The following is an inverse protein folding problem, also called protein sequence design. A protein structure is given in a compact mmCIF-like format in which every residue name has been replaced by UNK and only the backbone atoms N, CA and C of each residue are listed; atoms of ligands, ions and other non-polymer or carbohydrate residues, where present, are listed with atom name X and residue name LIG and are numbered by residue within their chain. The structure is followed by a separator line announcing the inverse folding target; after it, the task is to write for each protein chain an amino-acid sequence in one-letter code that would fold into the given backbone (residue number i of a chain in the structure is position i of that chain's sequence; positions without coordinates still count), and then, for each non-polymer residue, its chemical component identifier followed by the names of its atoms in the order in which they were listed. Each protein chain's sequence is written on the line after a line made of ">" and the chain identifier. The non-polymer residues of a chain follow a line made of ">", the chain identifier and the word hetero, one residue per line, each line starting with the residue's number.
data_IF_414386452182
#
_entry.id   IF_414386452182
#
_cell.length_a   1.000
_cell.length_b   1.000
_cell.length_c   1.000
_cell.angle_alpha   90.00
_cell.angle_beta   90.00
_cell.angle_gamma   90.00
#
_symmetry.space_group_name_H-M   'P 1'
#
loop_
_entity.id
_entity.type
_entity.pdbx_description
1 polymer ?
#
# COMPACT_ATOMS: atom_id res chain seq x y z
N UNK A 1 32.04 -30.07 -6.28
CA UNK A 1 31.08 -30.36 -6.19
C UNK A 1 30.57 -30.13 -4.57
N UNK A 2 31.09 -30.53 -3.70
CA UNK A 2 30.83 -30.01 -2.22
C UNK A 2 30.72 -28.60 -2.11
N UNK A 3 31.77 -27.85 -2.29
CA UNK A 3 31.63 -26.37 -2.11
C UNK A 3 30.31 -25.18 -2.60
N UNK A 4 29.85 -26.10 -3.68
CA UNK A 4 28.20 -25.66 -4.46
C UNK A 4 27.37 -25.93 -3.37
N UNK A 5 27.49 -27.01 -2.70
CA UNK A 5 26.38 -27.20 -2.12
C UNK A 5 26.21 -26.92 -0.34
N UNK A 6 27.63 -26.25 0.03
CA UNK A 6 27.44 -26.09 1.21
C UNK A 6 26.85 -24.09 1.03
N UNK A 7 27.18 -23.60 -0.26
CA UNK A 7 26.81 -21.86 -0.62
C UNK A 7 25.18 -22.14 -0.70
N UNK A 8 24.80 -23.15 -1.48
CA UNK A 8 23.25 -22.89 -1.63
C UNK A 8 22.51 -22.90 -0.59
N UNK A 9 22.95 -24.05 0.64
CA UNK A 9 22.64 -24.34 1.81
C UNK A 9 22.43 -22.84 2.56
N UNK A 10 23.53 -22.28 2.80
CA UNK A 10 23.40 -20.90 3.60
C UNK A 10 22.77 -19.67 2.51
N UNK A 11 22.68 -19.86 1.73
CA UNK A 11 21.53 -18.80 0.94
C UNK A 11 20.43 -19.61 1.46
N UNK A 12 19.97 -20.31 1.37
CA UNK A 12 18.82 -20.63 1.36
C UNK A 12 18.46 -20.30 3.31
N UNK A 13 19.21 -20.71 3.86
CA UNK A 13 19.22 -20.67 5.15
C UNK A 13 19.33 -19.05 5.62
N UNK A 14 19.59 -17.88 4.99
CA UNK A 14 19.51 -16.54 4.92
C UNK A 14 18.71 -16.29 4.56
N UNK A 15 17.39 -16.58 3.57
CA UNK A 15 16.38 -16.23 3.02
C UNK A 15 15.09 -16.54 3.94
N UNK A 16 15.48 -18.22 4.01
CA UNK A 16 14.43 -18.45 5.73
C UNK A 16 15.02 -17.54 7.03
N UNK A 17 15.83 -17.96 7.35
CA UNK A 17 15.94 -16.51 8.20
C UNK A 17 15.37 -15.24 8.02
N UNK A 18 15.48 -14.71 7.10
CA UNK A 18 14.29 -13.71 6.76
C UNK A 18 13.14 -13.64 6.64
N UNK A 19 12.69 -14.94 6.10
CA UNK A 19 11.38 -14.98 6.17
C UNK A 19 10.55 -15.05 7.37
N UNK A 20 11.58 -16.05 8.28
CA UNK A 20 10.94 -16.48 9.58
C UNK A 20 11.25 -14.96 10.45
N UNK A 21 12.38 -14.15 10.11
CA UNK A 21 12.17 -12.80 10.72
C UNK A 21 10.98 -11.58 10.41
N UNK A 22 10.30 -11.74 8.71
CA UNK A 22 9.21 -11.35 8.33
C UNK A 22 7.48 -12.48 9.60
N UNK A 23 7.97 -13.64 9.41
CA UNK A 23 6.98 -14.20 10.11
C UNK A 23 6.74 -13.58 11.52
N UNK A 24 7.97 -13.67 11.97
CA UNK A 24 8.11 -13.15 13.69
C UNK A 24 7.73 -11.89 13.49
N UNK A 25 8.18 -10.85 12.66
CA UNK A 25 7.02 -9.43 12.88
C UNK A 25 6.02 -9.58 12.72
N UNK A 26 5.30 -10.45 12.19
CA UNK A 26 3.62 -10.18 11.74
C UNK A 26 3.17 -11.80 13.09
N UNK A 27 3.87 -12.54 13.94
CA UNK A 27 3.45 -12.77 15.14
C UNK A 27 4.41 -12.46 16.35
N UNK A 28 4.73 -11.28 16.39
CA UNK A 28 4.99 -10.74 18.11
C UNK A 28 3.78 -10.40 18.09
N UNK A 29 3.24 -11.22 19.43
CA UNK A 29 2.09 -10.49 20.68
C UNK A 29 3.05 -9.14 21.51
N UNK A 30 2.95 -9.01 20.35
CA UNK A 30 2.89 -6.84 20.69
C UNK A 30 1.28 -6.75 21.22
N UNK A 31 1.74 -6.36 22.86
CA UNK A 31 0.39 -6.16 23.93
C UNK A 31 -0.66 -4.30 22.81
N UNK A 32 -0.01 -3.88 21.87
CA UNK A 32 -0.44 -2.87 20.73
C UNK A 32 -0.51 -2.85 19.32
N UNK A 33 -0.92 -1.89 19.17
CA UNK A 33 -1.71 -1.91 17.29
C UNK A 33 0.19 -2.02 16.52
N UNK A 34 0.02 -2.20 15.47
CA UNK A 34 1.30 -1.83 14.71
C UNK A 34 1.07 -0.66 13.91
N UNK A 35 2.30 -0.12 14.30
CA UNK A 35 2.39 1.62 13.73
C UNK A 35 2.64 1.21 12.21
N UNK A 36 3.50 0.60 11.66
CA UNK A 36 4.39 0.65 10.08
C UNK A 36 3.65 0.74 9.24
N UNK A 37 1.94 1.01 9.29
CA UNK A 37 1.25 1.10 7.96
C UNK A 37 1.48 2.45 7.95
N UNK A 38 1.83 3.34 9.09
CA UNK A 38 2.01 5.10 9.12
C UNK A 38 3.50 5.22 8.58
N UNK A 39 4.31 4.26 8.43
CA UNK A 39 5.90 4.81 7.96
C UNK A 39 6.01 6.00 7.18
N UNK A 40 5.31 5.87 5.78
CA UNK A 40 5.04 6.60 4.47
C UNK A 40 4.58 7.33 5.22
N UNK A 41 3.55 7.94 5.38
CA UNK A 41 2.83 9.08 5.80
C UNK A 41 3.89 9.80 6.70
N UNK A 42 4.53 9.06 7.73
CA UNK A 42 5.18 9.57 8.58
C UNK A 42 7.09 9.90 8.15
N UNK A 43 6.83 9.43 6.84
CA UNK A 43 7.99 9.82 5.94
C UNK A 43 7.69 10.69 5.42
N UNK A 44 7.09 11.12 4.96
CA UNK A 44 6.51 12.24 4.13
C UNK A 44 6.58 13.81 5.44
N UNK A 45 6.05 13.64 6.26
CA UNK A 45 5.97 14.71 7.29
C UNK A 45 7.28 15.22 7.53
N UNK A 46 8.15 14.06 7.62
CA UNK A 46 9.96 14.29 7.90
C UNK A 46 10.30 14.83 6.52
N UNK A 47 10.08 14.17 5.30
CA UNK A 47 10.40 15.43 4.00
C UNK A 47 10.27 16.98 4.49
N UNK A 48 9.14 17.27 4.98
CA UNK A 48 8.40 18.53 4.53
C UNK A 48 7.79 19.22 5.86
N UNK A 49 7.72 18.40 7.04
CA UNK A 49 6.81 19.68 8.10
C UNK A 49 7.74 19.45 9.44
N UNK A 50 8.89 18.14 9.30
CA UNK A 50 9.71 18.23 10.41
C UNK A 50 10.62 18.87 11.33
N UNK A 51 11.03 19.76 9.88
CA UNK A 51 12.50 20.93 10.10
C UNK A 51 11.45 22.21 10.85
N UNK A 52 10.13 22.33 10.97
CA UNK A 52 9.59 23.19 11.56
C UNK A 52 9.29 23.07 13.02
N UNK A 53 9.85 21.44 13.65
CA UNK A 53 9.32 21.60 15.06
C UNK A 53 10.56 20.97 15.41
N UNK A 54 11.02 21.34 17.05
CA UNK A 54 11.45 20.60 18.05
C UNK A 54 10.70 19.42 18.64
N UNK A 55 10.62 18.28 18.35
CA UNK A 55 9.83 17.52 18.80
C UNK A 55 10.28 15.93 19.29
N UNK A 56 9.68 15.16 20.33
CA UNK A 56 10.00 13.83 20.05
C UNK A 56 8.54 12.35 20.03
N UNK A 57 8.53 11.50 20.10
CA UNK A 57 7.67 10.44 19.23
C UNK A 57 7.02 10.04 20.96
N UNK A 58 6.16 9.46 20.78
CA UNK A 58 5.56 8.58 21.06
C UNK A 58 5.87 7.10 21.24
N UNK A 59 6.30 6.07 22.22
CA UNK A 59 6.76 4.92 21.65
C UNK A 59 5.43 4.11 21.35
N UNK A 60 5.55 3.34 20.49
CA UNK A 60 4.69 2.04 19.98
C UNK A 60 3.50 1.45 21.35
N UNK A 61 4.26 1.26 22.07
CA UNK A 61 2.91 1.15 23.18
C UNK A 61 2.63 2.04 23.88
N UNK A 62 2.76 3.54 23.74
CA UNK A 62 1.74 4.68 24.19
C UNK A 62 0.14 4.27 23.73
N UNK A 63 -0.15 3.60 23.39
CA UNK A 63 -1.05 3.50 22.59
C UNK A 63 -2.26 4.37 22.60
N UNK A 64 -2.68 4.83 24.17
CA UNK A 64 -3.87 5.99 24.16
C UNK A 64 -3.44 7.64 23.92
N UNK A 65 -2.03 7.65 23.73
CA UNK A 65 -1.14 9.13 23.22
C UNK A 65 -1.49 9.03 22.20
N UNK A 66 -0.86 7.84 21.06
CA UNK A 66 -1.14 8.15 19.90
C UNK A 66 -2.09 8.19 19.40
N UNK A 67 -3.33 7.30 20.07
CA UNK A 67 -4.75 7.60 19.47
C UNK A 67 -5.39 8.59 19.53
N UNK A 68 -5.28 9.60 20.85
CA UNK A 68 -5.31 10.87 21.27
C UNK A 68 -5.05 11.89 19.93
N UNK A 69 -3.45 11.71 19.33
CA UNK A 69 -3.13 12.30 18.31
C UNK A 69 -4.40 12.05 17.01
N UNK A 70 -4.70 11.46 16.49
CA UNK A 70 -5.70 10.56 15.77
C UNK A 70 -6.93 11.28 16.11
N UNK A 71 -7.41 11.62 17.33
CA UNK A 71 -8.80 11.65 17.42
C UNK A 71 -8.85 14.01 17.32
N UNK A 72 -7.66 14.13 17.33
CA UNK A 72 -7.42 15.49 17.44
C UNK A 72 -7.15 16.16 15.86
N UNK A 73 -6.76 15.25 15.02
CA UNK A 73 -6.14 15.51 14.31
C UNK A 73 -7.68 15.39 13.23
N UNK A 74 -8.35 14.28 13.56
CA UNK A 74 -9.82 14.22 12.94
C UNK A 74 -10.42 15.59 12.10
N UNK A 75 -10.87 15.75 10.96
CA UNK A 75 -11.61 16.49 10.26
C UNK A 75 -13.03 16.10 11.07
N UNK A 76 -14.37 17.16 10.44
CA UNK A 76 -15.69 17.56 10.88
C UNK A 76 -15.85 16.45 9.79
N UNK A 77 -15.32 15.86 8.51
CA UNK A 77 -16.15 15.11 7.97
C UNK A 77 -16.08 13.43 8.05
N UNK A 78 -15.22 13.51 9.46
CA UNK A 78 -14.79 12.23 9.82
C UNK A 78 -13.53 11.19 8.79
N UNK A 79 -13.05 12.06 7.98
CA UNK A 79 -12.04 11.80 7.74
C UNK A 79 -10.49 12.25 8.04
N UNK A 80 -9.24 11.60 7.70
CA UNK A 80 -7.57 12.63 7.94
C UNK A 80 -7.25 13.64 7.29
N UNK A 81 -6.01 14.56 7.42
CA UNK A 81 -5.26 14.82 6.39
C UNK A 81 -4.29 13.63 6.65
N UNK A 82 -3.45 13.71 5.62
CA UNK A 82 -2.25 12.96 5.10
C UNK A 82 -1.16 13.56 5.98
N UNK A 83 0.25 12.30 5.40
CA UNK A 83 1.42 13.39 5.90
C UNK A 83 1.64 13.87 7.06
N UNK A 84 0.67 13.07 8.33
CA UNK A 84 1.31 13.09 9.26
C UNK A 84 2.09 12.55 10.29
N UNK A 85 2.84 13.11 10.90
CA UNK A 85 3.18 11.62 12.00
C UNK A 85 2.44 11.38 13.24
N UNK A 86 2.10 10.41 13.25
CA UNK A 86 1.06 10.35 14.36
C UNK A 86 1.44 9.94 15.53
N UNK A 87 2.86 9.17 15.84
CA UNK A 87 4.00 9.14 16.70
C UNK A 87 4.10 10.57 17.52
N UNK A 88 4.29 11.96 16.56
CA UNK A 88 4.85 13.15 17.10
C UNK A 88 4.19 13.61 18.27
N UNK A 89 4.45 13.94 19.25
CA UNK A 89 4.41 14.89 20.36
C UNK A 89 4.34 16.76 20.04
N UNK A 90 3.68 16.92 19.47
CA UNK A 90 3.12 18.11 18.91
C UNK A 90 1.72 18.47 18.98
N UNK A 91 1.49 19.76 19.18
CA UNK A 91 -0.09 20.23 19.07
C UNK A 91 -0.31 19.96 17.55
N UNK A 92 -1.75 19.31 17.85
CA UNK A 92 -2.42 19.53 15.90
C UNK A 92 -2.49 20.70 15.25
N UNK A 93 -2.51 21.48 15.86
CA UNK A 93 -3.70 23.00 15.25
C UNK A 93 -2.00 23.47 15.51
N UNK A 94 -0.68 23.32 16.04
CA UNK A 94 0.49 24.24 15.53
C UNK A 94 0.67 23.26 13.82
N UNK A 95 0.81 22.09 13.64
CA UNK A 95 0.72 21.49 12.50
C UNK A 95 0.17 21.60 11.09
N UNK A 96 -1.05 22.16 11.68
CA UNK A 96 -2.18 22.44 10.61
C UNK A 96 -1.93 23.73 9.95
N UNK A 97 -1.66 24.58 11.25
CA UNK A 97 -1.00 26.19 10.42
C UNK A 97 0.14 26.18 9.49
N UNK A 98 0.90 25.34 9.13
CA UNK A 98 1.82 25.17 7.81
C UNK A 98 1.53 24.18 7.17
N UNK A 99 0.07 23.37 6.98
CA UNK A 99 -0.40 22.58 5.74
C UNK A 99 -1.78 23.99 5.40
N UNK A 100 -1.18 24.03 3.87
CA UNK A 100 -1.93 24.55 3.04
C UNK A 100 -3.80 23.85 2.72
N UNK A 101 -4.75 24.66 2.69
CA UNK A 101 -6.12 24.20 2.80
C UNK A 101 -6.17 23.34 1.86
N UNK A 102 -5.43 22.83 1.25
CA UNK A 102 -5.56 21.50 0.39
C UNK A 102 -5.19 20.06 1.09
N UNK A 103 -3.68 20.64 1.68
CA UNK A 103 -3.26 18.96 2.64
C UNK A 103 -3.92 19.29 3.91
N UNK A 104 -4.96 20.16 4.12
CA UNK A 104 -6.15 20.13 5.58
C UNK A 104 -7.06 18.80 5.15
N UNK A 105 -7.30 18.53 4.08
CA UNK A 105 -8.63 17.97 3.34
C UNK A 105 -8.77 16.47 3.91
N UNK A 106 -9.29 15.51 4.40
CA UNK A 106 -9.40 14.58 4.40
C UNK A 106 -8.80 13.49 3.04
N UNK A 107 -8.24 12.35 2.86
CA UNK A 107 -7.67 11.75 1.86
C UNK A 107 -7.45 9.90 2.51
N UNK A 108 -7.80 9.73 1.13
CA UNK A 108 -7.50 7.70 1.20
C UNK A 108 -6.01 7.39 1.10
N UNK A 109 -5.88 8.47 0.33
CA UNK A 109 -4.40 8.43 -0.05
C UNK A 109 -2.82 8.37 1.16
N UNK A 110 -1.96 8.11 0.86
CA UNK A 110 -1.10 7.30 1.69
C UNK A 110 -1.49 6.72 2.66
N UNK A 111 -2.17 5.46 2.75
CA UNK A 111 -2.97 4.76 3.44
C UNK A 111 -3.45 5.26 4.86
N UNK A 112 -4.17 6.40 4.72
CA UNK A 112 -5.03 7.35 5.18
C UNK A 112 -6.35 7.22 5.76
N UNK A 113 -7.22 7.41 6.82
CA UNK A 113 -8.22 7.21 7.03
C UNK A 113 -8.42 5.79 7.63
N UNK A 114 -8.41 4.91 6.36
CA UNK A 114 -8.78 3.41 6.81
C UNK A 114 -7.95 2.98 8.13
N UNK A 115 -6.61 3.03 7.89
CA UNK A 115 -5.35 2.59 9.39
C UNK A 115 -5.65 3.38 10.28
N UNK A 116 -6.32 4.86 10.07
CA UNK A 116 -6.74 5.43 11.74
C UNK A 116 -7.78 4.73 12.49
N UNK A 117 -8.89 4.25 11.41
CA UNK A 117 -9.68 3.77 11.47
C UNK A 117 -9.75 2.27 12.19
N UNK A 118 -8.59 1.57 11.98
CA UNK A 118 -7.86 0.37 12.41
C UNK A 118 -7.35 0.63 13.94
N UNK A 119 -6.73 1.44 13.76
CA UNK A 119 -5.65 1.69 15.00
C UNK A 119 -6.81 2.13 16.10
N UNK A 120 -7.46 2.61 15.62
CA UNK A 120 -8.68 3.32 16.89
C UNK A 120 -9.09 2.37 17.29
N UNK A 121 -9.95 1.29 16.52
CA UNK A 121 -11.11 0.50 16.79
C UNK A 121 -10.05 -0.72 17.73
N UNK A 122 -8.90 -1.14 17.34
CA UNK A 122 -7.43 -1.67 18.31
C UNK A 122 -7.62 -0.86 19.97
N UNK A 123 -7.17 0.35 19.65
CA UNK A 123 -6.97 1.63 20.56
C UNK A 123 -8.17 1.11 21.49
N UNK A 124 -9.39 1.25 21.41
CA UNK A 124 -10.71 1.22 22.30
C UNK A 124 -10.85 -0.11 22.55
N UNK A 125 -10.04 -0.77 21.95
CA UNK A 125 -10.50 -2.59 22.99
C UNK A 125 -9.53 -2.53 23.54
N UNK A 126 -8.13 -1.84 24.17
CA UNK A 126 -7.23 -1.66 24.86
C UNK A 126 -7.63 -1.07 25.89
N UNK A 127 -7.93 0.32 25.61
CA UNK A 127 -7.93 1.14 27.12
C UNK A 127 -9.24 1.03 27.35
N UNK A 128 -10.64 1.17 26.39
CA UNK A 128 -11.72 1.77 26.77
C UNK A 128 -12.30 2.67 26.65
N UNK A 129 -11.58 3.59 25.82
CA UNK A 129 -12.05 4.88 25.50
C UNK A 129 -12.83 5.77 24.60
N UNK A 130 -14.28 5.80 24.92
CA UNK A 130 -15.23 5.71 24.21
C UNK A 130 -14.89 6.96 23.05
N UNK A 131 -14.10 7.99 23.14
CA UNK A 131 -13.64 8.30 21.81
C UNK A 131 -13.18 7.87 20.75
N UNK A 132 -12.25 6.70 21.40
CA UNK A 132 -11.34 6.48 19.90
C UNK A 132 -12.87 5.87 19.31
N UNK A 133 -13.41 4.80 19.89
CA UNK A 133 -15.28 4.46 19.35
C UNK A 133 -15.26 5.16 18.53
N UNK A 134 -16.15 6.52 19.13
CA UNK A 134 -16.89 7.66 18.37
C UNK A 134 -15.74 8.13 16.97
N UNK A 135 -14.37 8.20 17.20
CA UNK A 135 -13.71 8.60 15.87
C UNK A 135 -13.71 7.81 14.79
N UNK A 136 -13.12 6.16 15.63
CA UNK A 136 -13.32 5.34 14.52
C UNK A 136 -15.06 5.09 13.64
N UNK A 137 -15.85 4.96 14.48
CA UNK A 137 -17.18 5.21 13.51
C UNK A 137 -17.28 6.48 12.31
N UNK A 138 -16.91 7.70 13.11
CA UNK A 138 -16.98 9.03 11.95
C UNK A 138 -16.09 7.80 11.07
N UNK A 139 -15.17 7.77 10.95
CA UNK A 139 -13.72 7.46 9.83
C UNK A 139 -14.44 6.62 9.14
N UNK A 140 -15.33 5.32 9.64
CA UNK A 140 -16.37 4.22 8.70
C UNK A 140 -17.08 4.74 8.06
N UNK A 141 -17.78 5.73 8.85
CA UNK A 141 -18.97 6.76 7.89
C UNK A 141 -18.66 7.57 6.67
N UNK A 142 -17.54 8.15 6.89
CA UNK A 142 -16.66 9.02 6.18
C UNK A 142 -16.36 7.94 4.71
N UNK A 143 -15.50 6.95 5.20
CA UNK A 143 -15.05 5.66 4.07
C UNK A 143 -16.12 5.15 3.10
N UNK A 144 -17.35 4.80 3.88
CA UNK A 144 -18.44 4.64 2.87
C UNK A 144 -19.01 5.62 2.43
N UNK A 145 -19.25 7.48 2.64
CA UNK A 145 -19.51 7.88 2.11
C UNK A 145 -18.73 8.20 0.93
N UNK A 146 -17.80 8.39 0.71
CA UNK A 146 -16.77 8.75 0.16
C UNK A 146 -16.93 7.57 -1.11
N UNK A 147 -17.35 6.42 -1.54
CA UNK A 147 -17.12 5.38 -2.79
C UNK A 147 -18.60 5.88 -3.54
N UNK A 148 -17.58 6.17 -4.77
CA UNK A 148 -18.03 6.64 -6.12
C UNK A 148 -19.19 5.09 -6.35
N UNK A 149 -20.57 5.50 -7.02
CA UNK A 149 -21.24 4.84 -7.80
C UNK A 149 -20.75 3.44 -8.85
N UNK A 150 -19.28 3.39 -9.37
CA UNK A 150 -18.20 2.56 -9.73
C UNK A 150 -18.30 1.30 -8.83
N UNK A 151 -18.29 1.74 -7.61
CA UNK A 151 -17.93 0.59 -6.51
C UNK A 151 -16.27 1.12 -6.04
N UNK A 152 -15.71 2.03 -6.69
CA UNK A 152 -14.41 2.47 -6.01
C UNK A 152 -14.32 3.99 -4.93
N UNK A 153 -12.80 3.68 -4.97
CA UNK A 153 -12.79 5.30 -4.01
C UNK A 153 -11.62 6.32 -4.51
N UNK A 154 -11.63 7.56 -4.97
CA UNK A 154 -10.31 8.39 -5.11
C UNK A 154 -9.63 8.29 -4.07
N UNK A 155 -8.24 8.47 -5.24
CA UNK A 155 -6.96 8.53 -4.05
C UNK A 155 -6.85 10.59 -4.05
N UNK A 156 -5.55 10.79 -3.93
CA UNK A 156 -4.97 12.42 -4.30
C UNK A 156 -5.28 12.85 -5.60
N UNK A 157 -4.34 12.38 -6.33
CA UNK A 157 -4.21 13.14 -7.83
C UNK A 157 -5.07 13.53 -8.76
N UNK A 158 -5.99 12.06 -9.18
CA UNK A 158 -7.06 12.34 -10.05
C UNK A 158 -8.28 11.98 -9.27
N UNK A 159 -9.11 11.72 -10.06
CA UNK A 159 -10.50 11.45 -9.74
C UNK A 159 -11.00 9.82 -9.92
N UNK A 160 -10.39 8.80 -9.68
CA UNK A 160 -9.92 7.78 -10.18
C UNK A 160 -10.45 6.22 -9.33
N UNK A 161 -10.62 5.46 -9.63
CA UNK A 161 -10.72 4.11 -8.95
C UNK A 161 -9.17 4.42 -8.51
N UNK A 162 -8.92 3.91 -7.65
CA UNK A 162 -7.08 4.23 -7.07
C UNK A 162 -6.75 2.96 -6.41
N UNK A 163 -5.69 2.09 -6.83
CA UNK A 163 -5.16 1.32 -6.21
C UNK A 163 -3.79 1.42 -5.51
N UNK A 164 -3.32 2.94 -6.33
CA UNK A 164 -2.28 3.27 -5.09
C UNK A 164 -2.37 3.66 -3.89
N UNK A 165 -0.65 3.39 -3.54
CA UNK A 165 -0.81 3.30 -2.02
C UNK A 165 -1.83 2.82 -1.32
N UNK A 166 -2.52 1.51 -2.00
CA UNK A 166 -3.25 0.87 -1.34
C UNK A 166 -4.30 1.05 -0.85
N UNK A 167 -4.80 2.65 -1.50
CA UNK A 167 -6.23 3.12 -1.16
C UNK A 167 -7.02 2.54 -1.13
N UNK A 168 -7.63 1.61 -2.63
CA UNK A 168 -8.85 0.24 -2.39
C UNK A 168 -8.56 -0.61 -1.49
N UNK A 169 -7.37 -1.40 -2.05
CA UNK A 169 -6.74 -2.78 -0.99
C UNK A 169 -6.87 -2.31 0.54
N UNK A 170 -6.32 -1.34 0.79
CA UNK A 170 -6.66 -1.00 2.23
C UNK A 170 -7.92 -0.91 2.77
N UNK A 171 -8.67 -0.25 2.29
CA UNK A 171 -10.18 0.02 2.74
C UNK A 171 -10.99 -1.26 2.20
N UNK A 172 -11.15 -2.27 1.23
CA UNK A 172 -11.17 -3.53 1.30
C UNK A 172 -10.90 -4.28 2.26
N UNK A 173 -9.73 -4.29 2.93
CA UNK A 173 -9.26 -5.01 4.40
C UNK A 173 -10.24 -4.59 5.37
N UNK A 174 -10.15 -3.35 5.98
CA UNK A 174 -10.87 -2.98 6.68
C UNK A 174 -12.20 -2.79 6.88
N UNK A 175 -12.55 -3.26 5.92
CA UNK A 175 -14.02 -3.76 5.16
C UNK A 175 -14.43 -5.24 5.51
N UNK A 176 -13.25 -6.00 5.02
CA UNK A 176 -13.74 -7.06 5.16
C UNK A 176 -13.55 -7.57 6.84
N UNK A 177 -12.63 -7.38 7.39
CA UNK A 177 -12.14 -7.23 9.16
C UNK A 177 -13.56 -7.04 10.07
N UNK A 178 -14.35 -5.50 9.36
CA UNK A 178 -15.84 -5.45 10.13
C UNK A 178 -16.88 -6.21 9.74
N UNK A 179 -16.63 -7.23 8.66
CA UNK A 179 -17.52 -7.80 7.63
C UNK A 179 -17.49 -9.95 8.66
N UNK A 180 -16.14 -9.80 8.91
CA UNK A 180 -15.72 -11.02 9.76
C UNK A 180 -15.80 -11.00 11.41
N UNK A 181 -16.41 -9.37 11.71
CA UNK A 181 -16.76 -9.43 13.30
C UNK A 181 -15.13 -9.57 14.03
N UNK A 182 -13.96 -9.01 13.45
CA UNK A 182 -12.84 -8.81 14.72
C UNK A 182 -13.08 -8.69 15.62
N UNK A 183 -12.50 -8.77 16.91
CA UNK A 183 -13.03 -8.50 18.55
C UNK A 183 -13.03 -7.30 18.16
N UNK A 184 -11.95 -6.43 17.61
CA UNK A 184 -11.86 -4.83 17.68
C UNK A 184 -12.65 -4.29 17.47
N UNK A 185 -13.60 -4.86 16.85
CA UNK A 185 -15.15 -4.48 15.36
C UNK A 185 -16.48 -4.75 16.61
N UNK A 186 -16.55 -5.22 17.40
CA UNK A 186 -17.32 -5.99 18.07
C UNK A 186 -18.78 -4.74 18.29
N UNK A 187 -18.07 -3.84 18.54
CA UNK A 187 -19.01 -2.72 18.36
C UNK A 187 -19.59 -2.00 17.68
N UNK A 188 -19.33 -2.56 16.64
CA UNK A 188 -20.31 -1.94 15.13
C UNK A 188 -21.44 -2.44 15.13
N UNK A 189 -22.41 -1.89 15.12
CA UNK A 189 -24.14 -1.84 14.75
C UNK A 189 -24.59 -2.76 13.54
N UNK A 190 -25.36 -2.98 13.33
CA UNK A 190 -25.90 -4.28 11.99
C UNK A 190 -26.15 -3.10 11.30
N UNK A 191 -26.29 -1.88 11.52
CA UNK A 191 -26.69 -1.15 9.98
C UNK A 191 -25.32 -0.95 9.35
N UNK A 192 -24.03 -0.46 10.25
CA UNK A 192 -22.74 -0.18 9.80
C UNK A 192 -22.31 -1.50 9.41
N UNK A 193 -22.49 -2.53 9.60
CA UNK A 193 -21.80 -3.51 9.37
C UNK A 193 -23.18 -4.13 8.16
N UNK A 194 -23.37 -3.87 7.68
CA UNK A 194 -24.66 -4.61 6.25
C UNK A 194 -24.07 -3.36 5.26
N UNK A 195 -23.91 -2.13 5.45
CA UNK A 195 -23.55 -1.10 4.72
C UNK A 195 -21.85 -1.26 4.56
N UNK A 196 -20.65 -1.88 5.22
CA UNK A 196 -19.40 -2.11 5.15
C UNK A 196 -19.48 -3.47 4.02
N UNK A 197 -20.68 -4.46 4.24
CA UNK A 197 -20.24 -5.67 3.51
C UNK A 197 -20.88 -5.08 2.01
N UNK A 198 -21.96 -4.17 1.62
CA UNK A 198 -22.78 -4.08 0.24
C UNK A 198 -21.15 -3.40 -0.55
N UNK A 199 -20.52 -2.02 0.53
CA UNK A 199 -19.62 -1.48 0.07
C UNK A 199 -18.04 -2.52 -0.69
N UNK A 200 -17.90 -3.43 0.37
CA UNK A 200 -17.14 -4.47 0.08
C UNK A 200 -17.46 -5.12 -1.55
N UNK A 201 -19.04 -5.54 -1.28
CA UNK A 201 -19.17 -6.59 -2.65
C UNK A 201 -18.96 -5.18 -4.13
N UNK A 202 -19.39 -3.99 -3.68
CA UNK A 202 -19.15 -3.29 -4.86
C UNK A 202 -17.64 -2.73 -5.00
N UNK A 203 -16.67 -3.29 -4.64
CA UNK A 203 -15.36 -2.75 -4.64
C UNK A 203 -14.35 -4.15 -5.13
N UNK A 204 -15.22 -5.42 -4.99
CA UNK A 204 -14.78 -6.90 -5.15
C UNK A 204 -15.12 -6.71 -6.97
N UNK A 205 -16.09 -6.28 -6.78
CA UNK A 205 -16.82 -6.60 -8.36
C UNK A 205 -15.85 -5.54 -9.32
N UNK A 206 -15.82 -4.24 -8.83
CA UNK A 206 -15.26 -3.70 -9.85
C UNK A 206 -13.61 -3.67 -9.73
N UNK A 207 -13.32 -3.94 -8.98
CA UNK A 207 -11.75 -4.54 -8.79
C UNK A 207 -11.41 -5.93 -9.77
N UNK A 208 -12.84 -6.56 -9.82
CA UNK A 208 -12.21 -7.93 -10.63
C UNK A 208 -12.48 -7.26 -12.47
N UNK A 209 -13.22 -6.65 -12.82
CA UNK A 209 -13.53 -5.92 -13.78
C UNK A 209 -12.62 -4.72 -14.24
N UNK A 210 -12.06 -4.31 -13.68
CA UNK A 210 -10.43 -3.52 -13.91
C UNK A 210 -9.72 -4.48 -14.48
N UNK A 211 -9.46 -5.70 -14.05
CA UNK A 211 -8.32 -6.89 -14.25
C UNK A 211 -7.84 -6.53 -15.58
N UNK A 212 -6.57 -5.98 -16.03
CA UNK A 212 -6.61 -5.33 -17.81
C UNK A 212 -6.39 -6.94 -18.18
N UNK A 213 -7.19 -7.15 -19.80
CA UNK A 213 -6.57 -8.28 -20.91
C UNK A 213 -6.28 -7.77 -21.64
N UNK A 214 -5.27 -8.98 -22.04
CA UNK A 214 -4.53 -8.56 -22.85
C UNK A 214 -4.44 -9.90 -23.73
N UNK A 215 -4.71 -9.55 -25.42
CA UNK A 215 -4.95 -10.69 -26.15
C UNK A 215 -5.59 -12.07 -25.41
N UNK A 216 -6.74 -11.26 -24.56
CA UNK A 216 -7.56 -12.95 -24.32
C UNK A 216 -7.14 -13.30 -22.86
N UNK A 217 -5.86 -12.52 -21.84
CA UNK A 217 -5.48 -13.19 -21.23
C UNK A 217 -5.74 -12.45 -20.21
N UNK A 218 -6.17 -12.37 -19.19
CA UNK A 218 -6.27 -11.17 -17.98
C UNK A 218 -4.62 -11.38 -17.02
N UNK A 219 -4.29 -10.28 -16.73
CA UNK A 219 -2.81 -9.82 -16.06
C UNK A 219 -2.95 -9.28 -14.79
N UNK A 220 -2.43 -8.22 -14.50
CA UNK A 220 -2.74 -7.59 -13.67
C UNK A 220 -3.45 -6.16 -13.66
N UNK A 221 -3.20 -5.31 -12.76
CA UNK A 221 -3.91 -3.10 -12.41
C UNK A 221 -2.97 -2.81 -12.69
N UNK A 222 -3.58 -1.46 -12.79
CA UNK A 222 -3.23 -0.17 -13.54
C UNK A 222 -2.75 0.58 -12.32
N UNK A 223 -2.27 1.43 -11.52
CA UNK A 223 -2.21 2.04 -10.35
C UNK A 223 -3.80 3.10 -10.22
N UNK A 224 -4.01 3.32 -11.38
CA UNK A 224 -5.94 3.87 -11.61
C UNK A 224 -6.33 3.29 -12.60
N UNK A 225 -7.90 3.00 -12.59
CA UNK A 225 -8.77 3.40 -13.22
C UNK A 225 -10.37 4.08 -13.50
N UNK A 226 -10.32 4.51 -14.46
CA UNK A 226 -11.45 5.04 -14.68
C UNK A 226 -12.44 4.93 -13.80
N UNK A 227 -13.80 5.72 -13.85
CA UNK A 227 -14.53 5.13 -12.55
C UNK A 227 -16.00 4.92 -13.61
N UNK A 228 -15.81 5.44 -15.18
CA UNK A 228 -17.16 4.82 -16.39
C UNK A 228 -16.31 3.62 -17.12
N UNK A 229 -15.57 3.73 -17.39
CA UNK A 229 -14.47 2.98 -18.28
C UNK A 229 -14.10 1.79 -17.73
N UNK A 230 -13.58 1.93 -16.65
CA UNK A 230 -12.39 1.13 -15.78
C UNK A 230 -11.78 1.14 -16.65
N UNK A 231 -11.31 1.49 -17.60
CA UNK A 231 -9.59 1.54 -18.36
C UNK A 231 -8.74 2.32 -17.48
N UNK A 232 -6.97 1.69 -17.58
CA UNK A 232 -6.73 2.04 -17.01
C UNK A 232 -6.30 3.72 -17.51
N UNK A 233 -5.74 4.24 -16.55
CA UNK A 233 -5.44 5.87 -16.45
C UNK A 233 -4.37 6.58 -15.70
N UNK A 234 -3.96 7.28 -16.67
CA UNK A 234 -2.75 8.15 -15.59
C UNK A 234 -3.32 8.85 -14.41
N UNK A 235 -2.28 8.59 -13.60
CA UNK A 235 -2.45 10.13 -12.73
C UNK A 235 -1.56 11.53 -12.42
N UNK A 236 -0.41 11.16 -12.09
CA UNK A 236 0.95 11.69 -12.00
C UNK A 236 1.08 12.25 -13.47
N UNK A 237 2.02 13.35 -13.71
CA UNK A 237 2.85 13.31 -15.38
C UNK A 237 3.68 12.09 -15.27
N UNK A 238 4.10 11.64 -14.29
CA UNK A 238 5.54 10.74 -14.30
C UNK A 238 4.38 9.30 -13.92
N UNK A 239 3.35 8.93 -13.73
CA UNK A 239 2.49 8.02 -13.72
C UNK A 239 1.53 7.57 -14.73
N UNK A 240 2.20 7.01 -15.88
CA UNK A 240 1.52 6.58 -17.10
C UNK A 240 0.64 5.39 -17.16
N UNK A 241 -0.01 4.97 -17.80
CA UNK A 241 -1.14 3.46 -17.81
C UNK A 241 -0.47 2.55 -18.41
N UNK A 242 -0.54 1.70 -17.32
CA UNK A 242 0.69 0.35 -17.41
C UNK A 242 0.24 -0.43 -16.14
N UNK A 243 0.57 -1.67 -16.49
CA UNK A 243 0.27 -2.68 -15.46
C UNK A 243 1.21 -2.58 -14.57
N UNK A 244 0.60 -2.18 -13.27
CA UNK A 244 1.56 -1.68 -12.01
C UNK A 244 2.03 -3.22 -11.20
N UNK A 245 3.39 -3.33 -11.36
CA UNK A 245 3.61 -4.97 -10.24
C UNK A 245 3.45 -4.62 -8.45
N UNK A 246 3.59 -3.20 -7.84
CA UNK A 246 3.23 -3.51 -6.31
C UNK A 246 1.54 -3.58 -6.46
N UNK A 247 0.66 -2.63 -7.51
CA UNK A 247 -0.15 -2.74 -6.83
C UNK A 247 -1.11 -4.07 -6.90
N UNK A 248 -0.63 -4.71 -8.39
CA UNK A 248 -1.45 -6.08 -8.17
C UNK A 248 -0.84 -7.13 -7.48
N UNK A 249 0.18 -6.87 -6.93
CA UNK A 249 0.95 -7.66 -5.94
C UNK A 249 -0.07 -7.57 -4.05
N UNK A 250 -0.46 -6.19 -4.01
CA UNK A 250 -1.47 -5.74 -2.87
C UNK A 250 -3.23 -6.28 -3.04
N UNK A 251 -3.27 -6.54 -4.58
CA UNK A 251 -4.75 -6.90 -5.09
C UNK A 251 -4.86 -8.53 -4.61
N UNK A 252 -3.32 -9.11 -4.81
CA UNK A 252 -3.72 -10.12 -5.05
C UNK A 252 -3.92 -10.42 -3.44
N UNK A 253 -2.47 -9.99 -2.73
CA UNK A 253 -2.59 -10.64 -1.48
C UNK A 253 -4.26 -10.79 -0.57
N UNK A 254 -5.04 -9.39 -1.20
CA UNK A 254 -6.32 -9.31 -0.58
C UNK A 254 -7.28 -10.24 -1.27
N UNK A 255 -7.29 -10.50 -2.36
CA UNK A 255 -7.84 -11.49 -2.98
C UNK A 255 -8.09 -13.32 -2.11
N UNK A 256 -6.53 -12.95 -1.68
CA UNK A 256 -6.12 -14.34 -1.07
C UNK A 256 -6.65 -14.73 0.49
N UNK A 257 -7.53 -13.43 0.95
CA UNK A 257 -7.99 -13.33 2.20
C UNK A 257 -9.28 -13.70 2.25
N UNK A 258 -9.90 -13.50 0.99
CA UNK A 258 -11.50 -14.09 1.11
C UNK A 258 -11.54 -15.60 1.58
N UNK A 259 -12.38 -15.97 2.17
CA UNK A 259 -12.39 -17.39 2.58
C UNK A 259 -13.56 -17.69 1.76
N UNK A 260 -13.03 -18.93 0.63
CA UNK A 260 -14.49 -19.54 -0.44
C UNK A 260 -14.34 -18.57 -1.65
N UNK A 261 -13.25 -18.21 -1.83
CA UNK A 261 -13.03 -16.96 -3.01
C UNK A 261 -13.83 -17.92 -4.44
N UNK A 262 -15.31 -16.74 -5.17
CA UNK A 262 -15.75 -17.45 -5.95
C UNK A 262 -14.91 -17.76 -7.42
N UNK A 263 -15.16 -18.56 -8.25
CA UNK A 263 -14.39 -18.83 -9.40
C UNK A 263 -13.73 -17.77 -10.23
N UNK A 264 -14.48 -16.26 -10.12
CA UNK A 264 -13.77 -14.82 -10.68
C UNK A 264 -12.85 -14.42 -9.98
N UNK A 265 -12.85 -14.90 -8.65
CA UNK A 265 -11.28 -14.84 -8.00
C UNK A 265 -10.64 -15.50 -8.00
N UNK A 266 -10.67 -16.82 -8.28
CA UNK A 266 -9.54 -17.61 -8.11
C UNK A 266 -9.10 -17.48 -9.32
N UNK A 267 -9.93 -17.34 -11.08
CA UNK A 267 -9.33 -17.10 -12.11
C UNK A 267 -8.52 -15.98 -12.41
N UNK A 268 -9.14 -14.69 -11.65
CA UNK A 268 -8.53 -13.39 -11.49
C UNK A 268 -7.10 -13.07 -10.64
N UNK A 269 -6.75 -14.19 -9.38
CA UNK A 269 -5.13 -14.41 -8.50
C UNK A 269 -4.76 -15.19 -9.60
N UNK A 270 -4.84 -16.51 -10.33
CA UNK A 270 -4.15 -17.28 -11.00
C UNK A 270 -3.28 -16.67 -12.38
N UNK A 271 -4.06 -16.00 -12.76
CA UNK A 271 -3.45 -14.96 -13.75
C UNK A 271 -2.58 -14.00 -13.74
N UNK A 272 -3.45 -13.22 -12.44
CA UNK A 272 -1.98 -12.39 -11.97
C UNK A 272 -0.62 -12.56 -11.45
N UNK A 273 -0.70 -14.38 -11.10
CA UNK A 273 0.38 -14.75 -10.70
C UNK A 273 1.34 -15.39 -11.57
N UNK A 274 0.30 -15.74 -12.65
CA UNK A 274 1.25 -15.98 -14.12
C UNK A 274 1.77 -14.81 -14.55
N UNK A 275 1.03 -13.99 -14.25
CA UNK A 275 1.87 -12.69 -15.10
C UNK A 275 2.82 -12.15 -14.36
N UNK A 276 2.72 -12.29 -12.92
CA UNK A 276 3.89 -11.69 -11.87
C UNK A 276 5.32 -12.32 -12.30
N UNK A 277 5.07 -14.19 -12.50
CA UNK A 277 5.74 -14.62 -12.79
C UNK A 277 7.03 -14.74 -14.33
N UNK A 278 6.04 -14.42 -15.35
CA UNK A 278 6.19 -14.04 -16.36
C UNK A 278 7.02 -12.40 -16.76
N UNK A 279 6.46 -11.74 -15.66
CA UNK A 279 7.08 -10.34 -15.12
C UNK A 279 8.20 -9.71 -14.67
N UNK A 280 9.39 -11.10 -14.26
CA UNK A 280 9.97 -11.22 -13.33
C UNK A 280 11.68 -10.96 -14.44
N UNK A 281 12.05 -9.76 -13.73
CA UNK A 281 13.52 -9.47 -14.02
C UNK A 281 14.92 -10.21 -13.29
N UNK A 282 15.57 -10.87 -13.53
CA UNK A 282 16.57 -11.28 -13.43
C UNK A 282 17.93 -11.24 -13.14
N UNK A 283 18.90 -11.17 -12.52
CA UNK A 283 20.51 -10.57 -13.05
C UNK A 283 20.83 -9.34 -12.41
N UNK A 284 19.80 -9.00 -12.26
CA UNK A 284 19.84 -7.26 -11.72
C UNK A 284 19.34 -7.11 -10.42
N UNK A 285 19.77 -5.70 -9.93
CA UNK A 285 19.81 -5.08 -8.59
C UNK A 285 19.95 -3.46 -8.64
N UNK A 286 18.72 -2.86 -7.62
CA UNK A 286 18.63 -1.82 -7.51
C UNK A 286 19.47 -1.58 -6.23
N UNK A 287 20.44 -0.64 -6.57
CA UNK A 287 21.25 0.04 -5.24
C UNK A 287 21.68 1.47 -5.05
N UNK A 288 21.52 1.92 -3.44
CA UNK A 288 21.98 3.31 -3.31
C UNK A 288 23.18 3.87 -3.56
N UNK A 289 23.64 4.90 -4.33
CA UNK A 289 24.86 5.15 -4.83
C UNK A 289 25.61 5.96 -3.80
N UNK A 290 26.11 5.28 -2.90
CA UNK A 290 26.71 5.62 -1.68
C UNK A 290 27.79 6.95 -2.28
N UNK A 291 28.57 7.12 -3.55
CA UNK A 291 30.00 8.22 -4.14
C UNK A 291 29.04 9.76 -4.25
N UNK A 292 27.72 9.40 -4.10
CA UNK A 292 26.76 10.59 -4.32
C UNK A 292 27.04 12.08 -3.39
N UNK A 293 27.26 12.53 -3.87
CA UNK A 293 27.73 14.10 -3.27
C UNK A 293 26.34 15.01 -3.00
N UNK A 294 25.40 14.86 -3.80
CA UNK A 294 24.60 16.19 -3.96
C UNK A 294 24.01 15.82 -2.77
N UNK A 295 23.62 16.87 -2.13
CA UNK A 295 22.79 17.35 -1.11
C UNK A 295 21.70 18.50 -0.93
N UNK A 296 20.81 18.44 -2.46
CA UNK A 296 20.22 19.62 -2.72
C UNK A 296 18.87 19.43 -2.33
N UNK A 297 17.76 20.40 -1.71
CA UNK A 297 15.95 20.15 -1.35
C UNK A 297 15.39 19.20 -1.88
N UNK A 298 14.15 18.64 -0.83
CA UNK A 298 13.33 17.99 -1.07
C UNK A 298 13.66 16.56 -1.58
N UNK A 299 14.45 15.77 -2.14
CA UNK A 299 14.45 14.58 -2.38
C UNK A 299 16.64 14.11 -2.41
N UNK A 300 16.85 15.15 -1.99
CA UNK A 300 18.91 14.98 -2.10
C UNK A 300 19.59 14.70 -0.41
N UNK A 301 18.07 14.28 0.31
CA UNK A 301 18.88 13.33 1.72
C UNK A 301 18.75 11.81 1.21
N UNK A 302 18.14 12.16 0.14
CA UNK A 302 18.32 10.30 -0.52
C UNK A 302 19.33 9.94 -1.49
N UNK A 303 20.72 8.71 -1.65
CA UNK A 303 21.39 8.49 -2.38
C UNK A 303 20.91 8.43 -3.43
N UNK A 304 21.34 8.55 -4.89
CA UNK A 304 20.73 7.99 -5.74
C UNK A 304 20.57 6.88 -6.20
N UNK A 305 19.97 6.22 -7.05
CA UNK A 305 19.78 4.73 -7.36
C UNK A 305 20.46 4.79 -8.84
N UNK A 306 21.49 3.40 -8.86
CA UNK A 306 21.64 2.54 -9.85
C UNK A 306 20.77 1.15 -9.76
N UNK A 307 21.09 0.84 -11.07
CA UNK A 307 21.07 -0.76 -11.72
C UNK A 307 22.26 -0.62 -11.87
N UNK A 308 22.60 -2.32 -11.04
CA UNK A 308 23.78 -2.90 -11.51
C UNK A 308 23.18 -4.22 -11.59
N UNK A 309 24.53 -4.86 -12.59
CA UNK A 309 24.21 -6.13 -12.77
C UNK A 309 24.67 -7.37 -11.59
N UNK A 310 23.80 -8.10 -10.95
CA UNK A 310 24.38 -9.11 -10.17
C UNK A 310 23.47 -10.67 -10.56
N UNK A 311 23.89 -11.13 -10.64
CA UNK A 311 23.68 -12.79 -11.78
C UNK A 311 23.00 -13.79 -9.70
N UNK A 312 23.02 -13.62 -8.27
CA UNK A 312 22.99 -13.77 -7.41
C UNK A 312 21.60 -12.91 -7.02
N UNK A 313 21.54 -11.72 -7.88
CA UNK A 313 20.40 -10.85 -6.90
C UNK A 313 18.95 -12.16 -6.43
N UNK A 314 17.85 -11.46 -5.95
CA UNK A 314 16.64 -11.93 -6.07
C UNK A 314 15.94 -11.47 -6.86
N UNK A 315 14.60 -12.21 -7.81
CA UNK A 315 14.02 -11.68 -8.30
C UNK A 315 13.35 -10.08 -8.12
N UNK A 316 13.64 -9.40 -9.16
CA UNK A 316 12.86 -8.16 -9.19
C UNK A 316 11.76 -7.76 -9.97
N UNK A 317 10.87 -6.48 -10.07
CA UNK A 317 10.25 -6.26 -10.97
C UNK A 317 10.18 -4.82 -11.24
N UNK A 318 9.79 -4.09 -12.24
CA UNK A 318 9.76 -2.82 -12.10
C UNK A 318 8.66 -2.49 -11.85
N UNK A 319 8.18 -1.39 -11.68
CA UNK A 319 7.19 -0.78 -10.68
C UNK A 319 5.68 -0.66 -12.01
N UNK A 320 6.26 -0.27 -13.44
CA UNK A 320 5.29 -0.33 -14.12
C UNK A 320 5.67 -1.16 -15.76
N UNK A 321 4.74 -1.80 -16.42
CA UNK A 321 4.80 -2.62 -17.46
C UNK A 321 4.08 -1.82 -18.95
N UNK A 322 4.36 -1.96 -19.59
CA UNK A 322 3.53 -1.80 -20.72
C UNK A 322 2.04 -2.16 -21.09
N UNK A 323 1.08 -2.13 -21.49
CA UNK A 323 0.11 -2.96 -21.45
C UNK A 323 0.21 -3.79 -22.28
N UNK A 324 0.46 -3.92 -23.84
CA UNK A 324 -0.11 -4.68 -24.56
C UNK A 324 1.59 -4.94 -24.75
N UNK A 325 2.63 -4.93 -24.53
CA UNK A 325 3.89 -5.42 -24.46
C UNK A 325 4.62 -6.36 -23.46
N UNK A 326 3.98 -6.20 -22.38
CA UNK A 326 5.06 -6.13 -21.36
C UNK A 326 6.22 -5.89 -20.94
N UNK A 327 6.81 -4.59 -21.54
CA UNK A 327 7.69 -4.05 -21.37
C UNK A 327 7.62 -3.08 -19.78
N UNK A 328 8.93 -3.28 -19.66
CA UNK A 328 8.99 -2.55 -18.35
C UNK A 328 9.51 -0.93 -18.86
N UNK A 329 8.83 -0.21 -17.87
CA UNK A 329 9.14 1.26 -18.46
C UNK A 329 8.85 2.32 -17.56
N UNK A 330 9.50 3.26 -17.35
CA UNK A 330 9.95 4.50 -16.51
C UNK A 330 9.17 6.02 -16.92
N UNK A 331 9.41 7.03 -16.15
CA UNK A 331 8.60 7.75 -16.86
C UNK A 331 9.09 9.23 -15.58
N UNK A 332 9.67 10.43 -16.66
CA UNK A 332 10.02 11.99 -16.19
C UNK A 332 9.14 12.76 -15.78
N UNK A 333 9.22 13.92 -14.74
CA UNK A 333 8.54 14.65 -14.78
C UNK A 333 7.48 15.48 -15.79
N UNK A 334 8.64 15.48 -17.03
CA UNK A 334 7.71 15.99 -17.80
C UNK A 334 6.91 15.22 -18.44
N UNK A 335 6.75 13.49 -18.52
CA UNK A 335 5.56 12.83 -18.88
C UNK A 335 6.28 11.80 -20.20
N UNK A 336 7.85 12.01 -20.30
CA UNK A 336 8.32 11.45 -21.40
C UNK A 336 8.60 10.38 -20.72
N UNK A 337 8.50 9.05 -21.57
CA UNK A 337 8.72 7.46 -21.15
C UNK A 337 9.97 7.18 -21.54
N UNK A 338 10.64 6.45 -20.41
CA UNK A 338 12.02 5.95 -20.61
C UNK A 338 12.01 4.40 -20.32
N UNK A 339 13.16 3.64 -20.85
CA UNK A 339 13.27 2.44 -20.96
C UNK A 339 14.85 1.91 -19.39
N UNK A 340 15.25 2.80 -19.75
CA UNK A 340 15.96 2.07 -18.23
C UNK A 340 16.61 3.43 -17.00
N UNK A 341 16.83 2.97 -15.96
CA UNK A 341 16.94 3.57 -15.01
C UNK A 341 17.98 4.82 -15.09
N UNK A 342 18.91 4.65 -15.54
CA UNK A 342 19.85 5.75 -16.24
C UNK A 342 19.21 7.23 -16.56
N UNK A 343 18.36 6.88 -17.63
CA UNK A 343 17.03 8.02 -18.58
C UNK A 343 16.38 8.29 -17.46
N UNK A 344 16.32 7.87 -16.17
CA UNK A 344 15.05 8.91 -15.17
C UNK A 344 16.06 9.94 -14.49
N UNK A 345 15.32 11.10 -14.73
CA UNK A 345 15.87 12.16 -14.11
C UNK A 345 16.39 11.74 -12.69
N UNK A 346 17.67 12.53 -11.77
CA UNK A 346 17.97 12.30 -10.74
C UNK A 346 17.36 12.62 -9.79
N UNK A 347 15.89 13.39 -9.76
CA UNK A 347 14.86 14.08 -8.95
C UNK A 347 13.93 13.17 -8.74
N UNK A 348 13.56 12.16 -9.64
CA UNK A 348 12.57 10.98 -9.58
C UNK A 348 13.28 9.53 -9.13
N UNK A 349 14.52 9.66 -9.84
CA UNK A 349 15.38 8.32 -9.38
C UNK A 349 15.22 7.98 -8.01
N UNK A 350 16.01 9.06 -7.20
CA UNK A 350 15.80 9.33 -5.53
C UNK A 350 14.55 8.84 -5.03
N UNK A 351 13.66 9.51 -5.32
CA UNK A 351 12.40 9.90 -4.65
C UNK A 351 11.39 8.99 -5.26
N UNK A 352 11.20 8.12 -6.10
CA UNK A 352 10.49 7.09 -6.40
C UNK A 352 11.02 5.80 -6.48
N UNK A 353 10.25 4.56 -6.03
CA UNK A 353 10.27 3.27 -6.16
C UNK A 353 10.18 2.86 -7.79
N UNK A 354 10.63 2.99 -8.71
CA UNK A 354 11.07 1.90 -9.99
C UNK A 354 11.08 0.49 -10.04
N UNK A 355 11.61 0.28 -9.34
CA UNK A 355 11.44 -1.39 -9.10
C UNK A 355 11.62 -1.77 -7.20
N UNK A 356 11.22 -2.95 -7.32
CA UNK A 356 10.63 -3.60 -6.37
C UNK A 356 10.57 -4.97 -5.86
N UNK A 357 10.76 -5.53 -4.76
CA UNK A 357 10.37 -6.90 -4.59
C UNK A 357 8.72 -7.45 -4.55
N UNK A 358 7.77 -6.67 -4.61
CA UNK A 358 6.44 -6.72 -4.21
C UNK A 358 6.60 -7.94 -4.75
N UNK A 359 6.03 -8.25 -5.88
CA UNK A 359 5.46 -9.90 -6.32
C UNK A 359 6.36 -10.74 -5.46
N UNK A 360 7.57 -10.71 -4.99
CA UNK A 360 8.36 -11.78 -4.58
C UNK A 360 7.36 -12.47 -3.17
N UNK A 361 6.95 -11.59 -2.73
CA UNK A 361 6.05 -12.05 -0.95
C UNK A 361 4.66 -12.75 -1.58
N UNK A 362 4.43 -12.52 -3.04
CA UNK A 362 3.10 -13.36 -3.34
C UNK A 362 3.23 -14.62 -3.81
N UNK A 363 4.69 -15.39 -4.27
CA UNK A 363 4.23 -16.72 -4.00
C UNK A 363 4.16 -17.80 -2.91
N UNK A 364 5.03 -17.20 -2.06
CA UNK A 364 4.73 -18.26 -0.56
C UNK A 364 3.55 -18.09 -0.50
N UNK A 365 2.74 -16.96 -0.15
CA UNK A 365 1.24 -17.41 0.29
C UNK A 365 0.16 -17.52 -0.87
N UNK A 366 0.46 -17.41 -2.21
CA UNK A 366 -0.04 -18.09 -3.19
C UNK A 366 0.05 -19.80 -3.16
N UNK A 367 1.10 -20.39 -3.14
CA UNK A 367 1.24 -21.56 -2.98
C UNK A 367 0.14 -22.17 -1.98
N UNK A 368 0.57 -21.58 -0.55
CA UNK A 368 -0.52 -21.81 0.29
C UNK A 368 -2.12 -22.27 0.06
N UNK A 369 -2.33 -20.44 -0.28
CA UNK A 369 -3.62 -20.63 -0.73
C UNK A 369 -4.17 -21.15 -1.97
N UNK A 370 -3.11 -21.77 -2.95
CA UNK A 370 -3.91 -22.44 -3.95
C UNK A 370 -3.78 -23.99 -3.77
N UNK A 371 -3.59 -24.37 -2.45
CA UNK A 371 -3.39 -25.99 -1.75
C UNK A 371 -4.91 -26.18 -1.01
N UNK A 372 -4.89 -24.68 -0.41
CA UNK A 372 -6.82 -24.68 0.50
C UNK A 372 -7.67 -24.42 -0.57
N UNK A 373 -7.43 -24.50 -1.89
CA UNK A 373 -8.68 -23.79 -2.71
C UNK A 373 -9.16 -24.63 -4.41
N UNK A 374 -7.41 -24.90 -4.54
CA UNK A 374 -7.40 -26.30 -5.48
C UNK A 374 -7.60 -27.28 -5.68
N UNK A 375 -8.28 -27.77 -3.83
CA UNK A 375 -8.91 -28.71 -4.24
C UNK A 375 -10.58 -28.91 -4.14
N UNK A 376 -11.13 -28.85 -5.36
CA UNK A 376 -12.66 -29.35 -5.50
C UNK A 376 -13.03 -29.40 -7.01
#
# INVERSE_FOLDING_TARGET
>A
MKKLLIVAAMVSLILLGNLIAQEKKQKSNKAYPDVSIFEDAIRHFNDTLAQKFKFNRYKPSQVKEIAWNMVKYQNADGGWPKNIDWLAIIEPDSVRKWLNDHYKRSTLDNRNTYSQVEYLAQAYSITKEVQFRKSAERGIDFILGAQKTSGGWRGWDVDAITYNDEVMTGIMSLLLNIREGKKHFGWIDAERKNKAETALQKAIDVTLKCQIIVDGKKTGWCQQHDHKTLKAIKARTFELPGISSLETAAIVKFFMLIKNPSPEIVDAVNSAVAWMDKSTLRGIRVIADKEDSLKSAYNARRPDRKLISDKNAPPIWARFYEIETNTPFFCNRDGIKVYSLSEVSPERRRGYGWYGYWSAEVFPLYKKWKEKYSVK
#
